data_IF_017733370065
#
_entry.id   IF_017733370065
#
_cell.length_a   1.000
_cell.length_b   1.000
_cell.length_c   1.000
_cell.angle_alpha   90.00
_cell.angle_beta   90.00
_cell.angle_gamma   90.00
#
_symmetry.space_group_name_H-M   'P 1'
#
loop_
_entity.id
_entity.type
_entity.pdbx_description
1 polymer ?
#
# COMPACT_ATOMS: atom_id res chain seq x y z
N UNK A 1 2.80 -101.20 -21.42
CA UNK A 1 3.51 -99.77 -20.91
C UNK A 1 2.15 -99.21 -21.15
N UNK A 2 1.66 -97.93 -20.09
CA UNK A 2 0.81 -97.02 -19.70
C UNK A 2 0.18 -97.57 -18.58
N UNK A 3 0.50 -97.08 -17.16
CA UNK A 3 -0.49 -96.34 -15.81
C UNK A 3 0.57 -96.04 -15.45
N UNK A 4 1.46 -94.71 -15.61
CA UNK A 4 1.71 -93.46 -14.75
C UNK A 4 1.23 -92.13 -14.53
N UNK A 5 -0.49 -93.04 -14.57
CA UNK A 5 -1.65 -91.88 -14.57
C UNK A 5 -2.93 -91.41 -13.77
N UNK A 6 -2.45 -91.85 -12.40
CA UNK A 6 -3.69 -91.19 -11.92
C UNK A 6 -3.41 -90.43 -10.41
N UNK A 7 -2.26 -90.16 -10.36
CA UNK A 7 -1.68 -89.27 -9.42
C UNK A 7 -1.32 -88.11 -10.05
N UNK A 8 -0.44 -88.48 -11.41
CA UNK A 8 -0.24 -86.89 -12.14
C UNK A 8 -1.76 -86.34 -12.43
N UNK A 9 -2.61 -87.27 -12.82
CA UNK A 9 -4.14 -86.22 -13.54
C UNK A 9 -4.42 -85.75 -12.33
N UNK A 10 -4.13 -86.28 -10.92
CA UNK A 10 -4.84 -85.60 -9.81
C UNK A 10 -4.12 -84.71 -9.49
N UNK A 11 -2.94 -84.40 -9.62
CA UNK A 11 -1.96 -82.68 -9.58
C UNK A 11 -2.37 -81.65 -11.30
N UNK A 12 -2.58 -82.75 -12.23
CA UNK A 12 -2.64 -81.37 -13.67
C UNK A 12 -4.14 -81.01 -13.49
N UNK A 13 -5.18 -81.58 -12.76
CA UNK A 13 -6.96 -81.76 -12.29
C UNK A 13 -6.80 -80.51 -11.89
N UNK A 14 -6.02 -80.48 -10.12
CA UNK A 14 -5.76 -79.58 -8.75
C UNK A 14 -5.30 -78.23 -9.60
N UNK A 15 -4.47 -78.30 -10.48
CA UNK A 15 -3.96 -77.28 -10.96
C UNK A 15 -4.43 -76.33 -12.00
N UNK A 16 -5.43 -77.50 -13.41
CA UNK A 16 -6.27 -76.58 -14.05
C UNK A 16 -7.79 -76.26 -13.53
N UNK A 17 -8.40 -76.76 -12.15
CA UNK A 17 -9.07 -75.99 -11.15
C UNK A 17 -8.83 -75.07 -10.56
N UNK A 18 -7.64 -74.35 -10.01
CA UNK A 18 -7.15 -73.81 -9.46
C UNK A 18 -6.54 -72.62 -10.74
N UNK A 19 -6.55 -72.72 -11.62
CA UNK A 19 -6.31 -71.65 -12.86
C UNK A 19 -7.79 -71.10 -13.82
N UNK A 20 -8.83 -72.24 -13.80
CA UNK A 20 -10.20 -71.68 -14.21
C UNK A 20 -10.65 -70.82 -13.07
N UNK A 21 -10.62 -71.23 -11.52
CA UNK A 21 -10.91 -70.54 -10.72
C UNK A 21 -10.55 -68.87 -10.78
N UNK A 22 -9.18 -68.96 -10.97
CA UNK A 22 -8.68 -67.31 -11.20
C UNK A 22 -9.23 -66.76 -12.62
N UNK A 23 -9.70 -67.02 -13.49
CA UNK A 23 -10.31 -67.10 -14.64
C UNK A 23 -11.33 -66.63 -14.79
N UNK A 24 -12.10 -67.05 -13.67
CA UNK A 24 -13.72 -66.70 -13.66
C UNK A 24 -14.22 -65.44 -13.17
N UNK A 25 -13.15 -64.67 -12.27
CA UNK A 25 -13.25 -63.55 -11.71
C UNK A 25 -12.86 -62.25 -12.25
N UNK A 26 -13.58 -62.02 -13.43
CA UNK A 26 -13.15 -61.00 -14.22
C UNK A 26 -12.82 -59.92 -13.88
N UNK A 27 -11.87 -59.51 -14.15
CA UNK A 27 -11.18 -57.81 -13.74
C UNK A 27 -11.86 -56.73 -13.65
N UNK A 28 -12.02 -56.28 -12.91
CA UNK A 28 -12.37 -54.96 -12.67
C UNK A 28 -10.87 -54.02 -12.43
N UNK A 29 -10.35 -53.25 -13.06
CA UNK A 29 -9.72 -52.36 -12.62
C UNK A 29 -9.36 -51.96 -11.70
N UNK A 30 -8.64 -52.17 -10.54
CA UNK A 30 -7.31 -51.55 -10.11
C UNK A 30 -6.36 -50.43 -10.34
N UNK A 31 -5.75 -49.80 -10.18
CA UNK A 31 -4.55 -49.27 -10.52
C UNK A 31 -3.63 -50.11 -9.94
N UNK A 32 -2.91 -50.42 -9.92
CA UNK A 32 -1.51 -51.05 -9.80
C UNK A 32 -0.90 -51.37 -8.37
N UNK A 33 -1.54 -52.88 -7.87
CA UNK A 33 -1.35 -53.81 -6.71
C UNK A 33 -0.84 -54.63 -7.81
N UNK A 34 -0.37 -55.69 -7.78
CA UNK A 34 0.22 -56.30 -9.03
C UNK A 34 0.35 -57.70 -8.60
N UNK A 35 -0.89 -58.55 -10.01
CA UNK A 35 -0.98 -60.01 -10.21
C UNK A 35 0.13 -60.62 -9.65
N UNK A 36 1.47 -59.75 -9.94
CA UNK A 36 2.68 -61.20 -9.02
C UNK A 36 2.13 -61.47 -7.62
N UNK A 37 1.39 -61.16 -6.65
CA UNK A 37 1.60 -61.24 -5.07
C UNK A 37 0.88 -62.67 -5.38
N UNK A 38 -0.67 -62.68 -6.26
CA UNK A 38 -1.30 -63.89 -6.26
C UNK A 38 -0.62 -65.74 -6.96
N UNK A 39 0.26 -64.94 -8.07
CA UNK A 39 1.53 -65.74 -8.23
C UNK A 39 2.12 -66.01 -7.56
N UNK A 40 2.94 -65.36 -6.66
CA UNK A 40 3.85 -66.01 -5.63
C UNK A 40 3.56 -66.94 -4.95
N UNK A 41 2.28 -66.43 -4.47
CA UNK A 41 1.16 -67.60 -3.34
C UNK A 41 1.50 -68.40 -3.48
N UNK A 42 1.29 -68.97 -5.29
CA UNK A 42 1.00 -70.44 -5.94
C UNK A 42 2.49 -70.84 -5.88
N UNK A 43 3.31 -70.57 -5.98
CA UNK A 43 4.73 -71.30 -6.01
C UNK A 43 5.24 -71.38 -5.44
N UNK A 44 5.30 -70.70 -3.90
CA UNK A 44 5.35 -70.92 -2.89
C UNK A 44 4.87 -72.25 -2.37
N UNK A 45 3.60 -72.22 -2.28
CA UNK A 45 2.99 -73.72 -2.32
C UNK A 45 3.17 -74.78 -2.74
N UNK A 46 3.93 -74.45 -3.86
CA UNK A 46 4.23 -75.33 -4.57
C UNK A 46 5.51 -76.30 -4.27
N UNK A 47 6.36 -75.30 -4.17
CA UNK A 47 8.02 -75.73 -3.77
C UNK A 47 7.60 -76.14 -2.73
N UNK A 48 6.93 -75.48 -1.52
CA UNK A 48 7.14 -76.80 -0.10
C UNK A 48 6.58 -77.82 -0.45
N UNK A 49 5.58 -78.08 -0.89
CA UNK A 49 4.98 -79.39 -1.32
C UNK A 49 6.09 -80.31 -2.11
N UNK A 50 6.53 -80.11 -2.86
CA UNK A 50 7.55 -80.67 -3.73
C UNK A 50 8.45 -81.06 -2.93
N UNK A 51 9.03 -80.44 -1.51
CA UNK A 51 10.13 -80.34 -0.82
C UNK A 51 9.71 -81.45 0.13
N UNK A 52 8.44 -81.20 -0.03
CA UNK A 52 7.79 -82.40 1.75
C UNK A 52 7.98 -83.56 0.93
N UNK A 53 7.79 -83.78 -0.46
CA UNK A 53 7.52 -85.18 -1.34
C UNK A 53 9.12 -85.90 -1.26
N UNK A 54 10.18 -85.02 -1.91
CA UNK A 54 11.31 -85.43 -1.76
C UNK A 54 12.17 -85.54 -1.01
N UNK A 55 12.15 -84.36 0.76
CA UNK A 55 12.42 -85.14 1.64
C UNK A 55 11.91 -86.46 1.99
N UNK A 56 10.79 -86.61 2.08
CA UNK A 56 10.08 -87.93 2.56
C UNK A 56 10.31 -89.22 1.96
N UNK A 57 11.07 -89.10 0.67
CA UNK A 57 11.33 -90.26 -0.26
C UNK A 57 12.53 -90.84 0.44
N UNK A 58 13.60 -90.05 1.26
CA UNK A 58 14.85 -90.31 1.32
C UNK A 58 15.13 -91.32 2.23
N UNK A 59 14.77 -92.55 2.09
CA UNK A 59 14.74 -93.63 3.26
C UNK A 59 13.79 -94.87 2.58
N UNK A 60 14.41 -95.37 1.74
CA UNK A 60 14.27 -96.72 1.64
C UNK A 60 14.24 -97.07 -0.21
N UNK A 61 15.44 -97.25 -0.49
CA UNK A 61 15.35 -97.82 -2.07
C UNK A 61 15.70 -99.50 -2.28
N UNK A 62 14.19 -100.40 -1.58
CA UNK A 62 14.62 -101.96 -2.41
C UNK A 62 12.84 -102.15 -3.12
N UNK A 63 14.19 -102.73 -4.01
CA UNK A 63 13.47 -103.17 -5.10
C UNK A 63 12.77 -104.91 -4.95
N UNK A 64 11.35 -104.86 -5.37
CA UNK A 64 10.49 -106.03 -5.56
C UNK A 64 9.33 -106.20 -4.72
N UNK A 65 8.08 -105.75 -5.20
CA UNK A 65 7.18 -106.42 -5.03
C UNK A 65 6.33 -105.33 -4.07
N UNK A 66 5.15 -104.99 -4.77
CA UNK A 66 3.94 -104.03 -4.05
C UNK A 66 3.55 -104.18 -2.40
N UNK A 67 4.02 -103.18 -2.02
CA UNK A 67 3.85 -102.48 -0.66
C UNK A 67 3.62 -100.94 -0.76
N UNK A 68 2.65 -100.44 0.00
CA UNK A 68 2.23 -99.00 -0.12
C UNK A 68 2.59 -98.89 1.45
N UNK A 69 4.10 -98.49 1.83
CA UNK A 69 4.68 -98.15 3.45
C UNK A 69 4.20 -97.12 3.57
N UNK A 70 3.33 -96.36 4.61
CA UNK A 70 3.68 -94.87 5.48
C UNK A 70 4.84 -93.87 5.64
N UNK A 71 4.61 -92.81 4.78
CA UNK A 71 5.70 -92.28 5.17
C UNK A 71 6.23 -92.24 7.00
N UNK A 72 7.63 -92.41 7.50
CA UNK A 72 8.07 -91.89 8.61
C UNK A 72 7.27 -90.50 9.67
N UNK A 73 6.50 -91.06 10.25
CA UNK A 73 5.81 -90.20 10.88
C UNK A 73 6.84 -88.81 12.04
N UNK A 74 7.78 -89.45 12.28
CA UNK A 74 8.38 -88.73 12.68
C UNK A 74 8.82 -87.62 12.04
N UNK A 75 9.21 -87.89 10.66
CA UNK A 75 9.81 -87.17 9.92
C UNK A 75 8.83 -86.31 9.12
N UNK A 76 7.88 -86.51 9.14
CA UNK A 76 6.69 -85.94 8.22
C UNK A 76 6.18 -84.77 9.24
N UNK A 77 6.30 -84.93 10.79
CA UNK A 77 5.89 -84.32 11.59
C UNK A 77 6.70 -82.98 11.85
N UNK A 78 8.15 -83.43 11.95
CA UNK A 78 9.35 -82.32 11.76
C UNK A 78 9.11 -81.74 10.78
N UNK A 79 8.92 -82.00 9.51
CA UNK A 79 8.63 -81.49 8.04
C UNK A 79 7.81 -80.43 7.80
N UNK A 80 6.55 -80.82 8.37
CA UNK A 80 4.98 -80.16 8.24
C UNK A 80 5.62 -78.77 9.41
N UNK A 81 6.37 -78.41 10.45
CA UNK A 81 6.53 -77.58 11.21
C UNK A 81 7.32 -76.47 10.80
N UNK A 82 8.18 -76.80 9.33
CA UNK A 82 9.12 -75.80 8.27
C UNK A 82 7.80 -74.95 7.29
N UNK A 83 6.68 -75.54 6.91
CA UNK A 83 6.03 -75.18 5.92
C UNK A 83 4.88 -74.02 6.04
N UNK A 84 4.77 -73.48 5.51
CA UNK A 84 4.02 -72.27 5.41
C UNK A 84 2.70 -71.95 5.78
N UNK A 85 1.95 -71.24 6.34
CA UNK A 85 0.36 -71.43 6.94
C UNK A 85 -0.83 -71.33 5.85
N UNK A 86 0.01 -70.92 4.58
CA UNK A 86 -0.71 -70.96 3.51
C UNK A 86 -0.86 -72.25 2.75
N UNK A 87 0.15 -73.07 2.60
CA UNK A 87 0.29 -74.35 2.49
C UNK A 87 -0.27 -75.55 3.30
N UNK A 88 0.05 -75.28 4.75
CA UNK A 88 -0.86 -76.43 5.47
C UNK A 88 -2.45 -75.98 5.22
N UNK A 89 -2.88 -74.81 4.88
CA UNK A 89 -4.11 -74.48 4.84
C UNK A 89 -4.83 -75.48 3.51
N UNK A 90 -3.79 -75.03 2.34
CA UNK A 90 -4.54 -75.71 0.75
C UNK A 90 -4.46 -77.16 1.25
N UNK A 91 -3.23 -77.70 2.41
CA UNK A 91 -3.76 -79.09 2.54
C UNK A 91 -4.45 -79.59 3.41
N UNK A 92 -5.17 -79.15 4.36
CA UNK A 92 -6.64 -78.96 5.45
C UNK A 92 -7.61 -79.72 4.44
N UNK A 93 -7.84 -78.60 2.91
CA UNK A 93 -8.79 -78.73 2.44
C UNK A 93 -8.66 -80.44 1.74
N UNK A 94 -7.59 -80.81 1.55
CA UNK A 94 -7.57 -82.10 1.38
C UNK A 94 -7.83 -83.73 2.16
N UNK A 95 -7.82 -82.86 3.42
CA UNK A 95 -7.97 -83.54 4.48
C UNK A 95 -9.65 -83.48 4.75
N UNK A 96 -10.27 -82.97 4.41
CA UNK A 96 -11.97 -82.15 5.18
C UNK A 96 -12.73 -83.38 4.58
N UNK A 97 -12.63 -84.72 4.92
CA UNK A 97 -13.78 -85.70 4.47
C UNK A 97 -13.05 -87.08 5.03
N UNK A 98 -12.15 -86.92 6.02
CA UNK A 98 -11.94 -88.17 6.35
C UNK A 98 -12.56 -87.74 7.49
N UNK A 99 -13.79 -88.34 8.22
CA UNK A 99 -14.42 -88.86 9.97
C UNK A 99 -13.70 -89.46 10.44
N UNK A 100 -12.55 -90.39 10.66
CA UNK A 100 -12.42 -91.56 11.15
C UNK A 100 -11.20 -90.96 11.46
N UNK A 101 -10.26 -89.69 11.92
CA UNK A 101 -9.13 -88.82 12.66
C UNK A 101 -9.50 -88.26 14.16
N UNK A 102 -10.82 -87.80 13.84
CA UNK A 102 -11.61 -87.65 15.30
C UNK A 102 -12.89 -87.58 15.49
N UNK A 103 -13.43 -88.35 16.04
CA UNK A 103 -14.98 -88.98 16.56
C UNK A 103 -15.49 -87.36 16.97
N UNK A 104 -14.64 -86.80 17.55
CA UNK A 104 -15.34 -85.72 18.84
C UNK A 104 -15.44 -84.19 18.31
N UNK A 105 -14.80 -84.06 16.90
CA UNK A 105 -14.87 -82.87 16.12
C UNK A 105 -15.87 -82.82 14.83
N UNK A 106 -15.97 -84.00 14.94
CA UNK A 106 -16.67 -84.52 13.55
C UNK A 106 -17.39 -83.80 13.09
N UNK A 107 -18.90 -83.54 13.79
CA UNK A 107 -20.17 -83.20 13.92
C UNK A 107 -20.12 -81.51 14.20
N UNK A 108 -19.55 -80.81 14.53
CA UNK A 108 -19.58 -79.30 14.62
C UNK A 108 -18.33 -78.51 13.50
N UNK A 109 -17.31 -78.68 13.14
CA UNK A 109 -16.31 -78.11 12.14
C UNK A 109 -16.64 -78.41 10.28
N UNK A 110 -16.99 -79.41 10.26
CA UNK A 110 -17.03 -79.73 8.72
C UNK A 110 -18.39 -80.38 8.01
N UNK A 111 -19.45 -80.30 8.18
CA UNK A 111 -20.88 -79.95 7.12
C UNK A 111 -20.83 -80.23 5.75
N UNK A 112 -19.90 -79.63 5.18
CA UNK A 112 -19.86 -79.39 3.42
C UNK A 112 -18.92 -81.12 3.13
N UNK A 113 -19.72 -81.75 2.95
CA UNK A 113 -19.90 -83.37 2.47
C UNK A 113 -19.29 -83.57 1.03
N UNK A 114 -18.03 -82.94 1.04
CA UNK A 114 -17.07 -83.31 -0.09
C UNK A 114 -16.89 -84.47 -0.65
N UNK A 115 -17.08 -85.52 0.47
CA UNK A 115 -16.97 -87.17 -0.52
C UNK A 115 -17.65 -87.32 -1.90
N UNK A 116 -19.09 -86.92 -1.59
CA UNK A 116 -20.33 -86.52 -2.60
C UNK A 116 -19.52 -86.14 -3.83
N UNK A 117 -18.38 -85.21 -3.93
CA UNK A 117 -17.92 -84.52 -4.81
C UNK A 117 -16.66 -85.03 -5.86
N UNK A 118 -16.04 -86.00 -4.90
CA UNK A 118 -14.53 -86.44 -5.04
C UNK A 118 -14.72 -88.48 -5.42
N UNK A 119 -16.07 -88.90 -5.04
CA UNK A 119 -16.02 -90.13 -5.40
C UNK A 119 -15.67 -91.17 -4.55
N UNK A 120 -15.46 -90.91 -3.59
CA UNK A 120 -14.62 -91.89 -2.39
C UNK A 120 -15.93 -92.57 -1.72
N UNK A 121 -15.85 -93.47 -1.29
CA UNK A 121 -17.05 -93.98 -0.50
C UNK A 121 -16.27 -94.21 0.83
N UNK A 122 -17.09 -94.58 1.25
CA UNK A 122 -16.57 -94.63 3.47
C UNK A 122 -16.53 -95.85 3.94
N UNK A 123 -16.15 -96.68 2.69
CA UNK A 123 -15.28 -98.22 3.36
C UNK A 123 -14.41 -98.49 2.88
N UNK A 124 -13.60 -97.33 1.97
CA UNK A 124 -12.08 -97.51 1.40
C UNK A 124 -10.89 -96.46 2.26
N UNK A 125 -12.08 -96.08 3.12
CA UNK A 125 -11.13 -94.92 4.42
C UNK A 125 -10.18 -95.63 5.48
N UNK A 126 -11.28 -97.17 5.97
CA UNK A 126 -10.93 -97.79 7.21
C UNK A 126 -9.99 -98.73 6.82
N UNK A 127 -9.36 -99.32 5.93
CA UNK A 127 -8.46 -99.75 5.52
C UNK A 127 -7.19 -99.28 4.75
N UNK A 128 -6.85 -97.46 5.78
CA UNK A 128 -5.99 -97.34 4.54
C UNK A 128 -4.76 -96.96 5.44
N UNK A 129 -3.28 -97.15 4.61
CA UNK A 129 -2.14 -97.53 5.30
C UNK A 129 -1.64 -95.87 5.65
N UNK A 130 -2.41 -94.81 5.51
CA UNK A 130 -1.93 -93.33 5.10
C UNK A 130 -2.67 -92.93 6.62
N UNK A 131 -3.01 -93.68 7.13
CA UNK A 131 -3.82 -92.56 8.52
C UNK A 131 -3.12 -91.66 9.59
N UNK A 132 -1.65 -92.03 9.81
CA UNK A 132 -1.03 -92.13 10.53
C UNK A 132 -0.42 -90.22 10.24
N UNK A 133 -0.04 -90.56 8.97
CA UNK A 133 0.25 -89.09 8.13
C UNK A 133 -1.26 -87.88 8.38
N UNK A 134 -2.04 -88.39 7.41
CA UNK A 134 -2.82 -87.52 7.85
C UNK A 134 -3.72 -86.70 9.34
N UNK A 135 -3.05 -88.27 10.12
CA UNK A 135 -3.19 -87.09 11.69
C UNK A 135 -2.12 -86.55 12.19
N UNK A 136 -1.13 -86.42 11.73
CA UNK A 136 -0.19 -85.61 11.95
C UNK A 136 -0.20 -84.00 11.32
N UNK A 137 -0.29 -84.31 10.21
CA UNK A 137 -1.12 -83.11 9.43
C UNK A 137 -2.25 -82.09 10.04
N UNK A 138 -3.15 -83.28 10.76
CA UNK A 138 -4.13 -82.36 11.24
C UNK A 138 -3.80 -81.77 12.84
N UNK A 139 -2.62 -82.75 13.53
CA UNK A 139 -2.31 -82.30 14.69
C UNK A 139 -1.29 -81.06 14.70
N UNK A 140 -0.67 -80.85 13.55
CA UNK A 140 0.12 -79.51 13.63
C UNK A 140 -0.65 -78.16 13.24
N UNK A 141 -1.61 -78.20 12.04
CA UNK A 141 -2.43 -77.62 12.09
C UNK A 141 -3.58 -76.77 12.93
N UNK A 142 -3.63 -78.14 14.30
CA UNK A 142 -4.45 -77.73 15.02
C UNK A 142 -3.65 -76.81 16.10
N UNK A 143 -2.33 -77.49 16.06
CA UNK A 143 -1.08 -76.93 17.09
C UNK A 143 -0.99 -75.11 16.79
N UNK A 144 -0.49 -74.91 15.34
CA UNK A 144 -0.26 -73.96 14.84
C UNK A 144 -1.89 -72.96 14.86
N UNK A 145 -3.10 -73.23 14.70
CA UNK A 145 -4.38 -72.47 14.75
C UNK A 145 -4.19 -71.70 16.11
N UNK A 146 -3.91 -72.98 17.01
CA UNK A 146 -4.29 -72.88 18.62
C UNK A 146 -2.72 -71.95 19.11
N UNK A 147 -1.37 -71.90 18.89
CA UNK A 147 -0.20 -70.94 18.40
C UNK A 147 -0.45 -70.04 18.28
N UNK A 148 -1.17 -69.76 16.74
CA UNK A 148 -1.43 -68.72 16.06
C UNK A 148 -2.22 -67.43 16.25
N UNK A 149 -3.39 -68.07 16.97
CA UNK A 149 -4.18 -67.00 17.30
C UNK A 149 -3.58 -66.55 18.84
N UNK A 150 -3.75 -64.77 18.42
CA UNK A 150 -3.20 -64.13 19.38
C UNK A 150 -1.17 -63.49 18.87
N UNK A 151 -1.01 -62.89 18.02
CA UNK A 151 -0.22 -61.57 17.76
C UNK A 151 -0.93 -60.56 17.79
N UNK A 152 -1.70 -59.82 18.42
CA UNK A 152 -3.11 -58.96 18.79
C UNK A 152 -1.81 -58.02 18.93
N UNK A 153 -0.92 -57.69 19.84
CA UNK A 153 0.22 -56.44 20.36
C UNK A 153 0.69 -56.18 19.04
N UNK A 154 1.01 -56.68 17.36
CA UNK A 154 1.45 -55.91 16.41
C UNK A 154 0.67 -55.04 15.62
N UNK A 155 -0.46 -56.14 15.51
CA UNK A 155 -1.34 -54.95 14.48
C UNK A 155 -1.96 -53.71 15.83
N UNK A 156 -1.98 -54.00 16.99
CA UNK A 156 -2.11 -52.74 18.03
C UNK A 156 -0.97 -52.09 18.14
N UNK A 157 0.08 -52.47 17.81
CA UNK A 157 0.91 -51.42 18.12
C UNK A 157 1.26 -50.35 17.24
N UNK A 158 0.64 -50.73 15.84
CA UNK A 158 0.90 -49.90 14.41
C UNK A 158 -0.39 -49.09 14.48
N UNK A 159 -1.55 -49.63 14.89
CA UNK A 159 -2.70 -48.66 15.13
C UNK A 159 -2.21 -48.07 16.52
N UNK A 160 -1.93 -48.11 17.37
CA UNK A 160 -1.13 -46.92 18.10
C UNK A 160 -0.35 -46.08 18.16
N UNK A 161 0.45 -46.24 16.89
CA UNK A 161 1.78 -45.83 16.12
C UNK A 161 0.50 -44.44 15.39
N UNK A 162 0.12 -45.13 14.47
CA UNK A 162 -1.19 -44.22 13.54
C UNK A 162 -1.76 -43.67 14.53
N UNK A 163 -2.92 -43.67 15.64
CA UNK A 163 -3.36 -42.95 16.65
C UNK A 163 -3.01 -41.86 17.44
N UNK A 164 -1.48 -42.46 17.82
CA UNK A 164 -0.29 -41.22 18.05
C UNK A 164 -0.32 -40.03 17.24
N UNK A 165 0.33 -40.52 16.09
CA UNK A 165 0.87 -39.67 14.73
C UNK A 165 -0.51 -38.51 14.53
N UNK A 166 -1.91 -39.47 14.56
CA UNK A 166 -3.22 -38.70 14.10
C UNK A 166 -3.34 -37.78 15.22
N UNK A 167 -3.20 -38.54 16.49
CA UNK A 167 -3.24 -37.55 17.84
C UNK A 167 -2.99 -36.05 17.87
N UNK A 168 -1.40 -36.67 17.34
CA UNK A 168 -0.48 -35.54 17.63
C UNK A 168 -0.98 -34.27 16.51
N UNK A 169 -1.36 -34.91 15.19
CA UNK A 169 -1.64 -33.71 14.15
C UNK A 169 -2.70 -33.31 14.52
N UNK A 170 -3.83 -33.80 15.49
CA UNK A 170 -4.65 -33.46 15.21
C UNK A 170 -4.46 -32.39 16.67
N UNK A 171 -3.74 -32.27 17.52
CA UNK A 171 -3.29 -31.42 19.10
C UNK A 171 -2.64 -30.32 17.89
N UNK A 172 -1.98 -30.58 16.92
CA UNK A 172 -1.17 -29.20 16.35
C UNK A 172 -2.27 -28.53 15.23
N UNK A 173 -2.76 -29.48 14.71
CA UNK A 173 -4.27 -28.78 14.33
C UNK A 173 -4.93 -27.73 14.91
N UNK A 174 -5.35 -28.53 16.00
CA UNK A 174 -6.05 -27.88 17.21
C UNK A 174 -5.39 -26.49 17.56
N UNK A 175 -4.15 -26.61 17.72
CA UNK A 175 -3.57 -25.68 18.22
C UNK A 175 -3.28 -24.65 16.93
N UNK A 176 -2.80 -24.62 15.72
CA UNK A 176 -3.03 -24.22 14.89
C UNK A 176 -4.58 -23.53 14.60
N UNK A 177 -5.20 -24.00 15.18
CA UNK A 177 -6.62 -23.74 14.96
C UNK A 177 -7.14 -22.64 15.91
N UNK A 178 -6.39 -23.08 17.32
CA UNK A 178 -6.73 -21.79 18.60
C UNK A 178 -5.84 -20.74 18.29
N UNK A 179 -4.27 -20.65 17.60
CA UNK A 179 -3.38 -19.73 16.93
C UNK A 179 -3.94 -18.99 16.15
N UNK A 180 -4.40 -19.76 15.05
CA UNK A 180 -5.76 -18.83 13.84
C UNK A 180 -6.76 -18.34 14.83
N UNK A 181 -8.06 -18.59 15.73
CA UNK A 181 -9.08 -18.45 16.26
C UNK A 181 -8.39 -16.69 17.17
N UNK A 182 -7.05 -16.94 17.81
CA UNK A 182 -6.64 -16.07 18.64
C UNK A 182 -5.79 -14.73 17.62
N UNK A 183 -5.75 -15.41 16.76
CA UNK A 183 -5.09 -14.29 15.27
C UNK A 183 -5.93 -13.75 14.99
N UNK A 184 -7.31 -14.04 14.45
CA UNK A 184 -8.39 -13.66 14.13
C UNK A 184 -9.42 -13.02 15.01
N UNK A 185 -9.32 -12.99 16.21
CA UNK A 185 -9.62 -12.31 17.43
C UNK A 185 -8.25 -10.98 17.94
N UNK A 186 -7.36 -11.27 17.52
CA UNK A 186 -6.43 -9.90 17.76
C UNK A 186 -6.69 -9.50 16.39
N UNK A 187 -7.02 -9.46 15.31
CA UNK A 187 -7.20 -8.75 13.66
C UNK A 187 -8.43 -7.98 14.38
N UNK A 188 -9.46 -8.77 14.61
CA UNK A 188 -11.15 -8.45 14.88
C UNK A 188 -10.70 -7.35 16.21
N UNK A 189 -10.28 -7.53 16.82
CA UNK A 189 -9.58 -6.54 18.11
C UNK A 189 -8.51 -4.83 17.13
N UNK A 190 -8.15 -6.04 16.19
CA UNK A 190 -7.31 -4.78 15.42
C UNK A 190 -7.59 -4.32 14.66
N UNK A 191 -8.64 -4.93 14.32
CA UNK A 191 -10.00 -4.15 13.09
C UNK A 191 -10.69 -3.41 13.66
N UNK A 192 -11.05 -3.25 14.96
CA UNK A 192 -11.52 -2.43 15.74
C UNK A 192 -10.88 -1.46 15.86
N UNK A 193 -10.02 -1.56 16.53
CA UNK A 193 -8.43 -0.81 16.62
C UNK A 193 -7.94 0.22 14.92
N UNK A 194 -8.17 -0.51 13.98
CA UNK A 194 -7.97 0.02 12.92
C UNK A 194 -8.90 0.47 12.36
N UNK A 195 -9.89 0.37 12.58
CA UNK A 195 -11.19 1.47 12.35
C UNK A 195 -11.42 2.58 12.79
N UNK A 196 -11.46 2.37 14.02
CA UNK A 196 -10.64 3.38 14.86
C UNK A 196 -9.65 4.71 14.56
N UNK A 197 -8.27 3.85 14.25
CA UNK A 197 -7.20 4.44 13.92
C UNK A 197 -7.67 4.89 12.36
N UNK A 198 -7.89 4.09 11.22
CA UNK A 198 -8.40 4.71 10.38
C UNK A 198 -9.30 6.00 10.53
N UNK A 199 -10.11 5.67 11.18
CA UNK A 199 -11.03 7.33 11.47
C UNK A 199 -10.37 8.16 11.70
N UNK A 200 -9.38 8.32 13.14
CA UNK A 200 -8.51 9.09 13.21
C UNK A 200 -7.39 9.70 11.90
N UNK A 201 -7.39 8.66 11.43
CA UNK A 201 -6.28 9.27 9.99
C UNK A 201 -6.97 9.71 9.20
N UNK A 202 -8.54 9.85 9.03
CA UNK A 202 -9.11 10.60 7.80
C UNK A 202 -9.66 11.73 8.58
N UNK A 203 -9.83 11.79 10.32
CA UNK A 203 -9.69 12.75 10.64
C UNK A 203 -8.75 13.91 10.59
N UNK A 204 -7.77 13.38 10.70
CA UNK A 204 -6.02 14.28 11.10
C UNK A 204 -6.01 14.62 9.39
N UNK A 205 -6.24 13.65 8.35
CA UNK A 205 -6.13 14.04 7.00
C UNK A 205 -7.34 14.97 6.77
N UNK A 206 -8.15 15.40 6.96
CA UNK A 206 -9.36 16.43 6.96
C UNK A 206 -8.92 17.61 7.24
N UNK A 207 -8.24 17.73 8.56
CA UNK A 207 -7.58 18.66 9.47
C UNK A 207 -6.48 19.12 8.41
N UNK A 208 -5.60 17.81 8.06
CA UNK A 208 -4.76 18.72 7.57
C UNK A 208 -5.06 19.37 6.44
N UNK A 209 -6.07 18.89 5.52
CA UNK A 209 -6.72 19.21 3.88
C UNK A 209 -7.10 20.61 4.41
N UNK A 210 -7.64 20.64 5.20
CA UNK A 210 -8.91 21.73 6.11
C UNK A 210 -7.63 23.32 6.62
N UNK A 211 -6.46 22.80 7.16
CA UNK A 211 -5.30 23.73 7.02
C UNK A 211 -4.87 24.50 5.83
N UNK A 212 -4.82 23.69 5.12
CA UNK A 212 -4.19 23.49 3.75
C UNK A 212 -4.96 24.41 2.92
N UNK A 213 -5.75 24.21 3.44
CA UNK A 213 -7.27 25.24 2.03
C UNK A 213 -7.18 26.62 2.62
N UNK A 214 -6.73 26.94 4.56
CA UNK A 214 -7.00 27.95 5.13
C UNK A 214 -5.76 28.62 4.68
N UNK A 215 -4.76 28.14 5.02
CA UNK A 215 -3.57 28.91 4.10
C UNK A 215 -3.30 29.05 3.28
N UNK A 216 -4.02 28.16 2.36
CA UNK A 216 -4.24 28.71 0.93
C UNK A 216 -4.80 30.26 0.62
N UNK A 217 -6.07 30.40 1.50
CA UNK A 217 -7.46 31.53 1.58
C UNK A 217 -6.29 32.48 2.18
N UNK A 218 -5.26 32.35 3.03
CA UNK A 218 -5.03 33.48 3.85
C UNK A 218 -3.80 33.76 2.52
N UNK A 219 -3.13 33.39 2.32
CA UNK A 219 -1.87 33.46 0.84
C UNK A 219 -2.98 34.34 -0.04
N UNK A 220 -4.27 33.89 -0.86
CA UNK A 220 -4.62 34.95 -1.82
C UNK A 220 -5.43 36.10 -1.40
N UNK A 221 -5.74 36.30 0.39
CA UNK A 221 -5.92 37.61 1.34
C UNK A 221 -4.89 38.33 1.57
N UNK A 222 -3.41 37.73 1.18
CA UNK A 222 -2.44 38.31 1.38
C UNK A 222 -1.80 39.14 0.21
N UNK A 223 -1.96 38.09 -0.99
CA UNK A 223 -1.67 38.59 -2.15
C UNK A 223 -2.91 39.82 -2.89
N UNK A 224 -4.27 39.77 -2.42
CA UNK A 224 -4.60 41.18 -2.49
C UNK A 224 -4.42 42.24 -1.61
N UNK A 225 -3.87 41.79 -0.49
CA UNK A 225 -3.84 43.01 0.14
C UNK A 225 -2.53 43.92 -0.27
N UNK A 226 -1.82 42.64 -0.82
CA UNK A 226 0.13 43.18 -1.70
C UNK A 226 -0.09 44.21 -2.87
N UNK A 227 -0.99 43.42 -3.53
CA UNK A 227 -1.42 44.20 -4.92
C UNK A 227 -1.96 45.41 -4.32
N UNK A 228 -2.84 46.15 -3.36
CA UNK A 228 -3.74 47.05 -3.19
C UNK A 228 -2.52 48.02 -2.50
N UNK A 229 -1.43 47.56 -2.15
CA UNK A 229 -0.33 47.83 -0.97
C UNK A 229 0.59 48.60 -2.78
N UNK A 230 1.09 47.75 -3.64
CA UNK A 230 1.71 48.42 -4.80
C UNK A 230 1.04 49.63 -5.36
N UNK A 231 -0.30 49.33 -5.56
CA UNK A 231 -0.84 50.38 -5.98
C UNK A 231 -0.87 51.96 -5.33
N UNK A 232 -0.99 51.20 -4.02
CA UNK A 232 -0.71 52.80 -3.25
C UNK A 232 0.81 53.42 -2.64
N UNK A 233 1.40 52.24 -3.39
CA UNK A 233 3.19 52.87 -3.76
C UNK A 233 3.45 52.94 -4.54
N UNK A 234 2.55 52.68 -5.82
CA UNK A 234 3.24 53.43 -7.46
C UNK A 234 2.15 55.17 -7.45
N UNK A 235 1.20 55.84 -6.82
CA UNK A 235 0.54 56.73 -6.37
C UNK A 235 1.40 57.60 -5.66
N UNK A 236 1.55 57.03 -4.11
CA UNK A 236 2.45 57.64 -3.66
C UNK A 236 3.49 58.66 -4.19
N UNK A 237 4.64 57.38 -4.82
CA UNK A 237 6.15 57.57 -5.58
C UNK A 237 5.64 58.66 -6.98
N UNK A 238 4.16 58.43 -7.49
CA UNK A 238 3.75 59.69 -8.17
C UNK A 238 4.00 61.12 -8.04
N UNK A 239 3.02 60.78 -6.65
CA UNK A 239 2.95 62.22 -5.78
C UNK A 239 4.24 63.11 -5.53
N UNK A 240 5.49 61.66 -4.74
CA UNK A 240 6.50 62.46 -4.79
C UNK A 240 7.41 63.12 -5.79
N UNK A 241 7.42 62.11 -6.98
CA UNK A 241 7.88 63.05 -8.47
C UNK A 241 7.50 64.27 -8.63
N UNK A 242 5.96 64.66 -8.63
CA UNK A 242 5.18 65.97 -8.96
C UNK A 242 5.38 67.04 -7.64
N UNK A 243 5.67 66.92 -6.68
CA UNK A 243 6.17 67.49 -5.43
C UNK A 243 7.48 67.65 -5.35
N UNK A 244 8.54 66.99 -6.10
CA UNK A 244 9.93 67.14 -6.20
C UNK A 244 10.02 68.44 -7.30
N UNK A 245 9.33 68.44 -8.39
CA UNK A 245 8.71 69.10 -9.46
C UNK A 245 8.55 70.69 -9.40
N UNK A 246 7.50 70.57 -8.65
CA UNK A 246 6.63 71.88 -7.60
C UNK A 246 8.33 72.43 -6.85
N UNK A 247 8.42 71.77 -6.85
CA UNK A 247 9.56 72.08 -5.36
C UNK A 247 10.67 72.76 -5.96
N UNK A 248 11.37 72.46 -7.31
CA UNK A 248 12.32 72.83 -7.92
C UNK A 248 12.36 73.98 -9.30
N UNK A 249 10.82 73.86 -9.28
CA UNK A 249 10.40 75.03 -10.43
C UNK A 249 9.77 76.15 -9.20
N UNK A 250 9.31 76.06 -7.97
CA UNK A 250 9.74 77.14 -6.93
C UNK A 250 10.69 77.51 -6.76
N UNK A 251 12.10 76.64 -6.82
CA UNK A 251 13.59 77.12 -6.49
C UNK A 251 13.90 78.14 -7.12
N UNK A 252 13.25 77.78 -8.64
CA UNK A 252 14.02 78.32 -9.88
C UNK A 252 13.41 80.01 -9.72
N UNK A 253 11.74 79.99 -9.47
CA UNK A 253 11.40 81.02 -9.46
C UNK A 253 11.89 82.08 -8.59
N UNK A 254 11.90 81.53 -6.93
CA UNK A 254 12.58 82.16 -5.92
C UNK A 254 13.94 83.00 -6.03
N UNK A 255 14.47 82.07 -7.00
CA UNK A 255 16.25 82.26 -7.11
C UNK A 255 16.16 83.83 -8.21
N UNK A 256 15.20 83.85 -9.07
CA UNK A 256 15.40 85.18 -10.20
C UNK A 256 14.42 85.96 -9.36
N UNK A 257 12.85 85.62 -8.94
CA UNK A 257 12.92 86.76 -7.58
C UNK A 257 14.24 87.91 -6.93
N UNK A 258 14.92 86.89 -6.36
CA UNK A 258 16.29 87.67 -5.59
C UNK A 258 16.85 88.42 -6.40
N UNK A 259 16.87 87.79 -7.87
CA UNK A 259 18.08 88.18 -8.57
C UNK A 259 16.73 90.07 -9.03
N UNK A 260 15.99 89.74 -9.47
CA UNK A 260 15.05 91.02 -9.71
C UNK A 260 14.75 92.07 -8.10
N UNK A 261 15.26 91.43 -6.91
CA UNK A 261 14.42 92.32 -6.08
C UNK A 261 16.28 93.47 -5.63
N UNK A 262 17.06 92.44 -6.52
CA UNK A 262 18.47 93.11 -5.83
C UNK A 262 18.23 94.04 -7.30
N UNK A 263 18.38 93.59 -8.36
CA UNK A 263 18.64 94.71 -9.70
C UNK A 263 17.47 95.92 -9.09
N UNK A 264 16.21 95.37 -8.57
CA UNK A 264 15.72 96.87 -8.36
C UNK A 264 16.23 97.72 -7.44
N UNK A 265 16.58 97.00 -6.27
CA UNK A 265 17.45 97.81 -5.22
C UNK A 265 18.86 98.79 -5.89
N UNK A 266 19.05 98.47 -6.58
CA UNK A 266 20.65 98.99 -7.01
C UNK A 266 19.81 100.39 -8.11
N UNK A 267 19.06 99.78 -9.01
CA UNK A 267 18.40 100.64 -9.39
C UNK A 267 17.76 102.18 -8.76
N UNK A 268 16.85 101.58 -7.68
CA UNK A 268 16.68 102.48 -6.70
C UNK A 268 17.45 103.31 -5.65
N UNK A 269 18.99 102.90 -5.46
CA UNK A 269 20.01 103.14 -5.12
C UNK A 269 20.71 104.73 -5.67
N UNK A 270 20.37 104.17 -7.42
CA UNK A 270 20.68 104.93 -8.52
C UNK A 270 20.09 106.29 -8.31
N UNK A 271 18.85 105.69 -8.45
CA UNK A 271 18.11 107.13 -8.70
C UNK A 271 17.92 107.98 -7.58
N UNK A 272 18.09 107.23 -6.62
CA UNK A 272 18.40 108.28 -5.27
C UNK A 272 19.86 108.86 -4.94
N UNK A 273 20.85 108.56 -5.56
CA UNK A 273 21.58 109.32 -5.72
C UNK A 273 21.58 110.66 -6.72
N UNK A 274 21.13 109.97 -7.91
CA UNK A 274 21.02 111.03 -8.36
C UNK A 274 20.02 112.25 -8.44
N UNK A 275 18.94 112.07 -7.50
CA UNK A 275 18.12 113.08 -7.45
C UNK A 275 18.55 113.76 -5.99
N UNK A 276 19.36 113.47 -5.28
CA UNK A 276 20.28 114.34 -4.21
C UNK A 276 21.23 114.96 -5.05
N UNK A 277 21.72 114.62 -6.07
CA UNK A 277 22.62 115.33 -6.52
C UNK A 277 22.37 117.11 -7.56
N UNK A 278 20.76 116.43 -8.38
CA UNK A 278 19.72 117.47 -9.11
C UNK A 278 19.28 118.19 -7.73
N UNK A 279 19.03 118.19 -6.63
CA UNK A 279 18.41 118.95 -5.46
C UNK A 279 19.42 119.56 -5.14
N UNK A 280 20.61 118.89 -5.07
CA UNK A 280 21.67 120.14 -4.50
C UNK A 280 21.87 121.18 -5.52
N UNK A 281 22.43 120.68 -7.06
CA UNK A 281 22.68 121.48 -8.16
C UNK A 281 21.26 122.49 -8.41
N UNK A 282 20.21 122.01 -7.70
CA UNK A 282 18.82 123.43 -7.92
C UNK A 282 18.94 124.28 -7.12
N UNK A 283 19.49 123.88 -5.43
CA UNK A 283 19.73 124.70 -4.28
C UNK A 283 21.00 125.76 -4.65
N UNK A 284 21.33 125.37 -5.04
CA UNK A 284 22.37 126.34 -5.37
C UNK A 284 22.24 126.90 -6.44
N UNK A 285 21.65 126.67 -7.71
CA UNK A 285 21.38 127.60 -8.73
C UNK A 285 20.60 128.96 -7.99
N UNK A 286 19.52 128.21 -6.99
CA UNK A 286 18.00 128.78 -6.34
C UNK A 286 19.36 130.04 -6.10
N UNK A 287 20.10 129.78 -5.02
CA UNK A 287 21.08 130.99 -4.04
C UNK A 287 22.03 131.44 -4.37
N UNK A 288 22.48 131.13 -6.22
CA UNK A 288 23.38 131.97 -7.01
C UNK A 288 22.24 133.05 -7.50
N UNK A 289 21.01 132.57 -7.98
CA UNK A 289 20.45 133.82 -8.61
C UNK A 289 19.89 134.36 -7.72
N UNK A 290 19.31 134.46 -6.66
CA UNK A 290 19.04 135.03 -5.65
C UNK A 290 20.34 136.28 -5.07
N UNK A 291 21.77 135.52 -4.42
CA UNK A 291 22.23 136.39 -4.92
C UNK A 291 22.72 137.91 -5.99
N UNK A 292 22.52 137.04 -7.32
CA UNK A 292 22.70 138.15 -8.57
C UNK A 292 21.64 139.22 -8.52
N UNK A 293 20.39 138.77 -7.75
CA UNK A 293 19.23 139.57 -7.27
C UNK A 293 19.53 140.70 -6.95
N UNK A 294 20.05 140.53 -5.93
CA UNK A 294 20.86 141.09 -4.57
C UNK A 294 21.81 142.49 -4.43
N UNK A 295 22.89 141.44 -5.68
CA UNK A 295 24.22 142.66 -5.59
C UNK A 295 23.65 143.38 -6.82
N UNK A 296 22.98 143.20 -7.36
CA UNK A 296 22.35 143.83 -8.77
C UNK A 296 20.91 144.73 -8.92
N UNK A 297 20.72 145.67 -7.74
CA UNK A 297 19.62 146.50 -7.87
C UNK A 297 19.39 147.56 -8.89
N UNK A 298 20.33 147.42 -10.12
CA UNK A 298 20.33 148.54 -11.15
C UNK A 298 20.47 147.90 -12.43
N UNK A 299 19.40 148.52 -13.28
CA UNK A 299 19.01 148.60 -14.82
C UNK A 299 19.79 147.92 -15.83
N UNK A 300 20.45 147.17 -15.98
CA UNK A 300 21.65 146.56 -16.95
C UNK A 300 20.48 145.15 -18.34
N UNK A 301 19.98 145.80 -19.69
CA UNK A 301 19.72 145.01 -19.80
C UNK A 301 20.65 143.19 -19.91
N UNK A 302 21.83 143.09 -19.85
CA UNK A 302 22.54 141.99 -19.36
C UNK A 302 22.39 141.06 -18.59
N UNK A 303 22.02 142.18 -17.33
CA UNK A 303 21.89 141.39 -16.22
C UNK A 303 20.52 140.70 -16.13
N UNK A 304 19.47 141.39 -16.94
CA UNK A 304 18.31 140.72 -16.72
C UNK A 304 18.09 139.40 -17.36
N UNK A 305 18.90 139.64 -18.64
CA UNK A 305 19.03 138.56 -19.35
C UNK A 305 19.64 137.37 -18.33
N UNK A 306 20.30 137.14 -17.65
CA UNK A 306 21.40 136.17 -16.84
C UNK A 306 20.64 136.13 -15.64
N UNK A 307 19.78 137.11 -14.98
CA UNK A 307 18.05 136.47 -14.54
C UNK A 307 17.31 135.36 -14.94
N UNK A 308 16.92 135.73 -16.33
CA UNK A 308 15.92 135.11 -17.13
C UNK A 308 16.52 133.40 -17.36
N UNK A 309 17.83 133.44 -17.87
CA UNK A 309 18.37 132.34 -18.15
C UNK A 309 18.96 131.37 -17.15
N UNK A 310 19.14 131.90 -16.16
CA UNK A 310 19.08 131.52 -14.43
C UNK A 310 17.73 130.68 -13.75
N UNK A 311 16.59 131.61 -14.44
CA UNK A 311 15.36 131.33 -14.15
C UNK A 311 14.90 130.01 -14.86
N UNK A 312 15.01 130.14 -15.85
CA UNK A 312 15.29 128.37 -17.01
C UNK A 312 15.62 127.79 -16.54
N UNK A 313 16.95 127.53 -16.20
CA UNK A 313 17.93 126.93 -15.19
C UNK A 313 16.99 125.87 -14.24
N UNK A 314 16.95 126.83 -13.41
CA UNK A 314 16.16 126.23 -12.55
C UNK A 314 15.29 125.35 -12.85
N UNK A 315 13.95 126.19 -13.95
CA UNK A 315 12.59 125.18 -14.49
C UNK A 315 13.61 123.85 -14.33
N UNK A 316 14.75 123.86 -15.46
CA UNK A 316 14.83 122.77 -16.01
C UNK A 316 14.94 121.94 -14.78
N UNK A 317 15.98 122.18 -14.16
CA UNK A 317 16.60 121.30 -13.14
C UNK A 317 15.90 121.04 -11.97
N UNK A 318 14.24 121.79 -11.51
CA UNK A 318 13.15 121.48 -10.90
C UNK A 318 12.66 120.27 -11.48
N UNK A 319 12.23 120.44 -13.05
CA UNK A 319 11.59 119.62 -13.71
C UNK A 319 12.51 118.19 -13.73
N UNK A 320 13.47 117.83 -13.56
CA UNK A 320 14.74 116.64 -13.19
C UNK A 320 14.23 115.97 -12.00
N UNK A 321 14.31 117.07 -10.62
CA UNK A 321 14.31 116.27 -9.51
C UNK A 321 12.52 116.05 -9.54
N UNK A 322 11.40 116.51 -9.89
CA UNK A 322 10.34 115.76 -9.72
C UNK A 322 10.13 114.85 -10.49
N UNK A 323 10.66 114.58 -11.61
CA UNK A 323 10.85 113.11 -12.88
C UNK A 323 11.80 112.37 -12.07
N UNK A 324 12.78 112.39 -10.91
CA UNK A 324 13.57 111.35 -10.71
C UNK A 324 12.97 111.09 -9.38
N UNK A 325 12.42 112.33 -8.70
CA UNK A 325 11.79 111.79 -7.38
C UNK A 325 10.15 111.11 -8.03
N UNK A 326 9.17 110.68 -9.29
CA UNK A 326 8.39 109.91 -9.21
C UNK A 326 9.16 108.89 -9.75
N UNK A 327 10.07 108.46 -10.83
CA UNK A 327 10.84 107.46 -10.68
C UNK A 327 11.16 107.01 -9.64
N UNK A 328 11.96 107.17 -8.44
CA UNK A 328 12.28 106.61 -7.30
C UNK A 328 11.06 105.71 -6.40
N UNK A 329 9.64 106.73 -6.53
CA UNK A 329 8.41 106.13 -5.90
C UNK A 329 7.83 105.35 -6.52
N UNK A 330 8.07 105.16 -7.88
CA UNK A 330 8.05 103.77 -8.80
C UNK A 330 8.59 102.17 -8.51
N UNK A 331 9.81 102.95 -8.27
CA UNK A 331 10.75 102.05 -8.13
C UNK A 331 11.06 101.68 -6.64
N UNK A 332 10.22 101.93 -5.79
CA UNK A 332 10.31 101.85 -4.09
C UNK A 332 8.64 100.60 -4.18
N UNK A 333 7.89 101.24 -4.82
CA UNK A 333 6.40 100.53 -5.07
C UNK A 333 6.80 99.17 -5.95
N UNK A 334 7.15 99.13 -6.96
CA UNK A 334 7.57 97.94 -7.62
C UNK A 334 8.69 96.64 -6.62
N UNK A 335 9.56 97.74 -5.80
CA UNK A 335 10.62 96.47 -4.69
C UNK A 335 9.68 95.92 -3.50
N UNK A 336 8.74 97.02 -3.27
CA UNK A 336 7.72 96.13 -2.11
C UNK A 336 7.06 95.11 -2.99
N UNK A 337 6.51 95.30 -3.80
CA UNK A 337 5.62 94.60 -4.34
C UNK A 337 6.69 93.41 -5.07
N UNK A 338 7.50 93.02 -5.67
CA UNK A 338 8.58 92.12 -5.79
C UNK A 338 8.86 91.03 -4.27
N UNK A 339 9.70 92.14 -3.41
CA UNK A 339 9.52 91.43 -1.91
C UNK A 339 8.36 90.49 -1.18
N UNK A 340 6.95 91.31 -1.76
CA UNK A 340 6.43 90.61 -1.41
C UNK A 340 5.83 88.91 -1.81
N UNK A 341 5.98 89.51 -3.16
CA UNK A 341 6.08 88.07 -3.94
C UNK A 341 7.15 87.24 -3.50
N UNK A 342 8.37 87.42 -3.25
CA UNK A 342 9.29 86.63 -3.24
C UNK A 342 9.21 85.80 -1.45
N UNK A 343 8.29 86.25 -0.74
CA UNK A 343 8.00 85.96 0.64
C UNK A 343 7.15 85.02 0.31
N UNK A 344 5.96 85.13 -0.33
CA UNK A 344 4.92 83.75 -0.56
C UNK A 344 5.64 82.82 -1.55
N UNK A 345 6.30 83.01 -2.36
CA UNK A 345 7.49 82.15 -3.14
C UNK A 345 8.19 81.14 -1.71
N UNK A 346 8.50 81.57 -1.31
CA UNK A 346 9.28 80.83 -0.05
C UNK A 346 8.48 80.46 0.79
N UNK A 347 7.04 80.99 1.12
CA UNK A 347 6.37 80.08 2.41
C UNK A 347 5.54 78.93 1.09
N UNK A 348 5.27 78.88 0.07
CA UNK A 348 4.85 77.92 -0.58
C UNK A 348 5.94 76.74 -1.18
N UNK A 349 7.50 76.96 -0.83
CA UNK A 349 8.62 76.16 -0.94
C UNK A 349 8.60 75.28 0.11
N UNK A 350 8.45 76.09 1.23
CA UNK A 350 8.41 75.45 2.42
C UNK A 350 7.14 74.71 2.70
N UNK A 351 6.04 75.02 2.56
CA UNK A 351 5.10 73.93 2.32
C UNK A 351 5.11 72.77 1.72
N UNK A 352 5.60 73.15 0.33
CA UNK A 352 6.25 71.80 -0.45
C UNK A 352 7.18 70.54 0.04
N UNK A 353 8.03 71.42 0.56
CA UNK A 353 8.86 70.39 1.57
C UNK A 353 8.78 69.54 2.45
N UNK A 354 7.69 70.59 3.33
CA UNK A 354 6.76 69.99 3.83
C UNK A 354 6.15 68.86 4.13
N UNK A 355 5.29 68.72 2.92
CA UNK A 355 4.47 67.51 2.23
C UNK A 355 5.64 66.82 1.50
N UNK A 356 6.79 67.32 1.33
CA UNK A 356 7.41 65.82 0.61
C UNK A 356 7.88 64.79 1.57
N UNK A 357 8.40 66.01 2.54
CA UNK A 357 9.17 64.71 3.80
C UNK A 357 8.01 64.01 4.34
N UNK A 358 6.89 64.53 4.48
CA UNK A 358 5.84 63.68 4.74
C UNK A 358 4.95 62.36 4.04
N UNK A 359 5.35 63.10 2.91
CA UNK A 359 4.63 61.91 1.82
C UNK A 359 5.99 60.95 1.18
N UNK A 360 6.94 61.48 1.61
CA UNK A 360 8.97 59.98 1.66
C UNK A 360 8.40 59.44 3.05
N UNK A 361 8.12 59.90 4.20
CA UNK A 361 8.31 59.23 5.16
C UNK A 361 6.47 58.08 5.58
N UNK A 362 5.84 58.49 4.88
CA UNK A 362 4.14 57.81 4.54
C UNK A 362 4.76 56.67 3.49
N UNK A 363 5.30 57.00 2.32
CA UNK A 363 6.00 55.68 1.38
C UNK A 363 6.80 55.13 1.81
N UNK A 364 7.97 54.92 2.92
CA UNK A 364 8.78 54.38 3.41
C UNK A 364 7.87 53.26 4.26
N UNK A 365 7.05 54.05 4.94
CA UNK A 365 6.39 53.18 5.63
C UNK A 365 5.41 52.57 5.14
N UNK A 366 4.76 52.55 3.78
CA UNK A 366 4.17 51.80 2.74
C UNK A 366 5.36 50.48 2.20
N UNK A 367 6.39 50.72 1.96
CA UNK A 367 7.34 49.62 1.83
C UNK A 367 7.56 48.76 2.87
N UNK A 368 7.75 49.27 3.79
CA UNK A 368 8.25 48.35 4.85
C UNK A 368 6.85 47.40 5.57
N UNK A 369 5.68 47.56 5.14
CA UNK A 369 4.60 46.52 5.03
C UNK A 369 4.54 46.12 4.35
N UNK A 370 4.90 46.44 3.10
CA UNK A 370 4.47 45.39 1.78
C UNK A 370 5.58 44.20 1.92
N UNK A 371 7.25 44.90 1.96
CA UNK A 371 8.01 43.79 2.41
C UNK A 371 7.81 42.79 3.59
N UNK A 372 7.36 42.78 4.91
CA UNK A 372 6.35 42.14 5.54
C UNK A 372 5.23 41.42 4.96
N UNK A 373 3.72 42.11 4.58
CA UNK A 373 3.23 41.05 3.76
C UNK A 373 4.06 39.66 2.56
N UNK A 374 5.32 40.44 1.73
CA UNK A 374 5.80 39.41 1.12
C UNK A 374 6.37 38.66 1.73
N UNK A 375 6.94 38.42 3.04
CA UNK A 375 7.80 37.66 4.06
C UNK A 375 6.57 36.37 4.51
N UNK A 376 5.35 37.30 4.96
CA UNK A 376 4.23 36.46 5.38
C UNK A 376 3.81 35.41 4.57
N UNK A 377 3.54 35.77 2.75
CA UNK A 377 3.43 35.24 1.68
C UNK A 377 4.33 33.87 1.98
N UNK A 378 5.55 33.87 1.80
CA UNK A 378 6.41 33.13 1.30
C UNK A 378 6.72 31.96 2.71
N UNK A 379 6.34 32.82 4.08
CA UNK A 379 6.15 31.66 5.20
C UNK A 379 4.93 30.57 4.81
N UNK A 380 3.53 31.62 4.54
CA UNK A 380 2.34 30.34 4.11
C UNK A 380 2.53 29.51 2.90
N UNK A 381 3.69 29.84 1.98
CA UNK A 381 3.47 28.88 1.01
C UNK A 381 4.55 27.97 1.49
N UNK A 382 5.68 28.04 2.07
CA UNK A 382 6.18 27.10 2.66
C UNK A 382 5.62 26.03 3.52
N UNK A 383 5.28 26.73 3.80
CA UNK A 383 4.11 26.05 4.99
C UNK A 383 2.84 24.90 4.49
N UNK A 384 2.22 25.72 3.18
CA UNK A 384 1.77 24.80 2.45
C UNK A 384 2.12 23.65 1.23
N UNK A 385 3.06 23.92 0.52
CA UNK A 385 3.72 22.75 0.22
C UNK A 385 4.78 22.30 1.49
N UNK A 386 4.97 21.75 2.35
CA UNK A 386 5.26 21.08 3.69
C UNK A 386 4.16 20.71 3.94
N UNK A 387 2.84 20.94 3.99
CA UNK A 387 1.63 19.86 4.36
C UNK A 387 0.84 19.01 3.01
N UNK A 388 1.38 19.93 2.10
CA UNK A 388 1.45 19.01 0.78
C UNK A 388 2.23 17.54 0.88
N UNK A 389 3.73 18.40 1.17
CA UNK A 389 4.75 16.67 1.18
C UNK A 389 4.00 15.78 2.21
N UNK A 390 3.86 16.21 3.88
CA UNK A 390 3.05 14.99 4.77
C UNK A 390 2.41 14.99 4.26
N UNK A 391 1.22 15.18 3.67
CA UNK A 391 0.03 14.34 2.79
C UNK A 391 0.28 13.30 1.63
N UNK A 392 1.23 13.66 0.99
CA UNK A 392 1.85 12.84 0.47
C UNK A 392 2.48 11.48 0.72
N UNK A 393 3.51 11.61 1.36
CA UNK A 393 3.96 10.74 2.62
C UNK A 393 3.07 10.02 3.79
N UNK A 394 2.20 10.64 4.17
CA UNK A 394 1.11 9.99 4.48
C UNK A 394 0.26 8.48 3.99
N UNK A 395 -0.05 9.46 2.77
CA UNK A 395 -0.74 8.47 1.93
C UNK A 395 0.03 7.22 1.53
N UNK A 396 1.66 7.51 0.69
CA UNK A 396 2.15 6.18 0.63
C UNK A 396 2.29 5.21 1.72
N UNK A 397 2.73 5.61 2.59
CA UNK A 397 3.06 4.84 3.84
C UNK A 397 1.86 4.59 4.00
N UNK A 398 0.35 4.97 4.64
CA UNK A 398 -0.70 3.77 4.10
C UNK A 398 -0.88 2.95 3.22
N UNK A 399 -0.68 3.20 1.72
CA UNK A 399 -0.79 2.35 0.76
C UNK A 399 0.51 0.79 0.72
N UNK A 400 1.43 1.45 1.42
CA UNK A 400 2.50 0.23 2.15
C UNK A 400 1.96 -0.85 3.00
N UNK A 401 1.80 0.20 3.89
CA UNK A 401 1.04 -1.02 5.33
C UNK A 401 -0.11 -2.06 4.43
N UNK A 402 -1.15 -1.22 4.12
CA UNK A 402 -1.92 -1.82 3.69
C UNK A 402 -1.62 -3.25 2.63
N UNK A 403 -0.64 -2.92 1.61
CA UNK A 403 0.25 -4.19 0.96
C UNK A 403 0.84 -5.24 1.73
N UNK A 404 1.68 -4.55 2.45
CA UNK A 404 2.22 -5.56 3.40
C UNK A 404 1.43 -6.65 4.50
N UNK A 405 0.23 -5.91 4.79
CA UNK A 405 -0.75 -6.75 5.84
C UNK A 405 -1.44 -7.50 4.69
N UNK A 406 -1.72 -7.45 3.68
CA UNK A 406 -2.44 -8.47 2.23
C UNK A 406 -1.92 -9.44 2.26
N UNK A 407 -0.27 -9.30 2.15
CA UNK A 407 0.62 -10.14 1.96
C UNK A 407 0.79 -11.38 2.95
N UNK A 408 0.61 -11.10 4.15
CA UNK A 408 0.58 -11.74 5.72
C UNK A 408 -0.30 -12.54 5.09
N UNK A 409 -1.42 -12.21 5.03
CA UNK A 409 -2.82 -12.73 5.26
C UNK A 409 -3.30 -14.06 4.08
N UNK A 410 -2.49 -13.61 2.86
CA UNK A 410 -3.04 -14.49 1.92
C UNK A 410 -1.66 -15.46 2.24
N UNK A 411 -0.40 -15.36 2.30
CA UNK A 411 0.43 -16.10 2.92
C UNK A 411 -0.11 -17.01 4.18
N UNK A 412 -0.75 -16.51 5.11
CA UNK A 412 -0.85 -17.66 6.14
C UNK A 412 -2.22 -18.46 5.46
N UNK A 413 -2.86 -18.05 4.91
CA UNK A 413 -4.18 -18.88 4.38
C UNK A 413 -3.79 -19.86 3.43
N UNK A 414 -2.87 -19.75 2.70
CA UNK A 414 -1.96 -20.87 1.91
C UNK A 414 -1.47 -21.87 2.63
N UNK A 415 -0.54 -21.62 3.81
CA UNK A 415 -0.44 -22.61 4.87
C UNK A 415 -1.75 -23.12 5.57
N UNK A 416 -2.62 -22.51 5.83
CA UNK A 416 -4.07 -23.25 6.65
C UNK A 416 -4.49 -24.32 5.39
N UNK A 417 -4.74 -23.54 4.74
CA UNK A 417 -5.24 -24.95 3.14
C UNK A 417 -4.48 -25.62 3.01
N UNK A 418 -2.90 -25.98 3.01
CA UNK A 418 -1.80 -27.00 3.16
C UNK A 418 -2.29 -28.03 4.03
N UNK A 419 -2.40 -27.61 5.62
CA UNK A 419 -2.43 -27.92 6.80
C UNK A 419 -3.98 -28.73 6.50
N UNK A 420 -4.82 -28.22 6.06
CA UNK A 420 -5.98 -28.72 6.17
C UNK A 420 -6.57 -30.17 5.42
N UNK A 421 -5.91 -30.28 4.04
CA UNK A 421 -5.32 -30.96 3.02
C UNK A 421 -4.70 -32.36 3.54
N UNK A 422 -3.48 -31.86 4.24
CA UNK A 422 -2.51 -32.80 4.62
C UNK A 422 -3.54 -34.04 5.93
N UNK A 423 -4.74 -33.03 6.54
CA UNK A 423 -5.28 -34.50 7.51
C UNK A 423 -6.49 -34.71 7.25
N UNK A 424 -7.52 -34.15 5.89
CA UNK A 424 -8.21 -34.67 4.94
C UNK A 424 -7.79 -36.10 4.63
N UNK A 425 -6.38 -36.00 4.05
CA UNK A 425 -5.58 -37.36 3.23
C UNK A 425 -5.40 -38.48 4.13
N UNK A 426 -4.68 -38.19 5.66
CA UNK A 426 -5.17 -39.13 6.82
C UNK A 426 -6.32 -39.56 7.57
N UNK A 427 -7.67 -38.63 7.35
CA UNK A 427 -8.66 -38.93 7.86
C UNK A 427 -9.53 -39.96 6.73
N UNK A 428 -8.99 -40.89 5.78
CA UNK A 428 -9.48 -41.36 4.63
C UNK A 428 -9.79 -42.69 5.46
N UNK A 429 -10.61 -43.41 6.27
CA UNK A 429 -10.79 -44.84 6.43
C UNK A 429 -10.26 -45.67 5.13
N UNK A 430 -9.65 -46.70 6.19
CA UNK A 430 -9.60 -48.32 4.83
C UNK A 430 -11.35 -49.04 5.31
N UNK A 431 -11.54 -49.37 3.89
CA UNK A 431 -12.85 -49.49 3.29
C UNK A 431 -13.26 -50.35 4.48
N UNK A 432 -14.85 -50.58 5.07
CA UNK A 432 -15.52 -51.43 5.62
C UNK A 432 -16.11 -52.42 5.38
N UNK A 433 -16.77 -53.40 5.17
CA UNK A 433 -17.54 -54.00 4.43
C UNK A 433 -18.96 -54.08 4.21
N UNK A 434 -19.73 -53.43 3.32
CA UNK A 434 -21.45 -53.27 3.15
C UNK A 434 -21.81 -55.16 3.49
N UNK A 435 -23.08 -54.68 4.35
CA UNK A 435 -23.77 -55.34 3.98
C UNK A 435 -24.76 -55.65 3.17
N UNK A 436 -26.19 -56.71 2.18
CA UNK A 436 -26.97 -56.58 1.03
C UNK A 436 -28.44 -56.80 1.46
N UNK A 437 -28.97 -55.53 1.24
CA UNK A 437 -30.57 -56.36 0.92
C UNK A 437 -31.22 -55.46 -0.52
N UNK A 438 -31.49 -56.00 -1.47
CA UNK A 438 -32.87 -56.33 -2.46
C UNK A 438 -33.40 -54.94 -2.59
N UNK A 439 -33.32 -55.04 -3.97
CA UNK A 439 -34.61 -55.66 -5.27
C UNK A 439 -35.12 -54.20 -5.81
N UNK A 440 -35.79 -54.82 -6.83
CA UNK A 440 -35.92 -53.52 -7.99
C UNK A 440 -37.55 -53.26 -7.98
N UNK A 441 -38.45 -52.08 -7.94
CA UNK A 441 -39.04 -52.24 -8.89
C UNK A 441 -39.16 -50.77 -10.04
N UNK A 442 -39.84 -50.92 -11.03
CA UNK A 442 -39.90 -50.57 -12.47
C UNK A 442 -40.79 -48.62 -12.72
N UNK A 443 -40.82 -48.28 -13.99
CA UNK A 443 -40.30 -47.05 -14.53
C UNK A 443 -41.68 -45.72 -14.61
N UNK A 444 -41.80 -45.07 -14.70
CA UNK A 444 -42.48 -43.95 -15.07
C UNK A 444 -42.09 -42.45 -15.71
N UNK A 445 -42.61 -42.34 -16.59
CA UNK A 445 -42.48 -41.36 -17.48
C UNK A 445 -42.55 -39.67 -17.60
N UNK A 446 -41.42 -38.63 -18.40
CA UNK A 446 -41.81 -37.69 -18.43
C UNK A 446 -42.80 -37.48 -19.32
N UNK A 447 -43.10 -35.63 -19.12
CA UNK A 447 -43.22 -35.00 -20.65
C UNK A 447 -42.34 -33.34 -20.16
N UNK A 448 -41.76 -32.78 -21.06
CA UNK A 448 -41.01 -31.62 -21.06
C UNK A 448 -42.08 -30.76 -21.64
N UNK A 449 -41.71 -29.56 -21.15
CA UNK A 449 -41.94 -28.28 -22.08
C UNK A 449 -43.03 -27.26 -21.78
N UNK A 450 -42.83 -25.91 -22.55
CA UNK A 450 -41.96 -25.10 -22.73
C UNK A 450 -41.97 -23.78 -22.53
N UNK A 451 -40.49 -23.13 -22.86
CA UNK A 451 -39.97 -22.01 -22.59
C UNK A 451 -40.88 -20.52 -23.27
N UNK A 452 -40.65 -19.49 -22.94
CA UNK A 452 -40.75 -17.79 -23.27
C UNK A 452 -41.56 -17.20 -23.10
N UNK A 453 -41.27 -15.49 -23.80
CA UNK A 453 -41.04 -14.98 -23.89
C UNK A 453 -40.79 -13.55 -23.07
N UNK A 454 -39.36 -12.89 -23.73
CA UNK A 454 -38.97 -11.42 -23.00
C UNK A 454 -40.24 -10.62 -22.97
N UNK A 455 -39.81 -9.61 -22.10
CA UNK A 455 -39.85 -7.75 -22.50
C UNK A 455 -38.87 -6.95 -21.69
N UNK A 456 -38.61 -5.86 -22.67
CA UNK A 456 -37.54 -5.10 -22.17
C UNK A 456 -37.58 -4.09 -21.21
N UNK A 457 -36.79 -3.00 -20.65
CA UNK A 457 -36.71 -1.37 -20.99
C UNK A 457 -35.63 -1.51 -19.53
N UNK A 458 -35.28 -0.69 -19.25
CA UNK A 458 -34.24 0.81 -19.79
C UNK A 458 -33.19 0.96 -20.07
#
# INVERSE_FOLDING_TARGET
MMKKSRFKRLCTQTLATALVAGSLMGTVNVGVRSVSAEIQGIEVIRSDLQKLIDESKQGTLITDGYSREALDQEKLTKNLQKVSWETLSALLIFLSGDSTLNPELSSELFSINLTKYFGLSGDDLKKNPLKPNRQALYDEIVKRLINGAFNEQALEDEKQHAIKEHQKLFNDLAKLRQEKQQLEEQLRSKDGRNIEAEKLREENKQLRTDKELADKQKIKETETKLAEKEIKLQEQNNKVADLQQKLNEAKSESKDATEKEKALQDKLTNATNQLNQKSQELEKAQQDLEKAKQEHGSSDASIDRLIEEGKQSIVELQSKVDTLAAEKEDLESLLAGTQSQLAETRAQLNNANTKLSETESALKESQDLASKLEAEKAELDARVKGLTEELASTKDMSAKDKKDLQEKIDSLTAEINKKAKEIEDLKKPAPAPEKPEQAPEAPETKPDAPKAPEAPKA
#
